data_IF_287414816183
#
_entry.id   IF_287414816183
#
_cell.length_a   1.000
_cell.length_b   1.000
_cell.length_c   1.000
_cell.angle_alpha   90.00
_cell.angle_beta   90.00
_cell.angle_gamma   90.00
#
_symmetry.space_group_name_H-M   'P 1'
#
loop_
_entity.id
_entity.type
_entity.pdbx_description
1 polymer ?
#
# COMPACT_ATOMS: atom_id res chain seq x y z
N UNK A 1 -10.95 1.91 -24.93
CA UNK A 1 -10.19 2.40 -23.49
C UNK A 1 -10.56 1.50 -23.17
N UNK A 2 -9.06 -0.02 -22.07
CA UNK A 2 -9.93 -0.98 -21.24
C UNK A 2 -10.60 -0.78 -20.21
N UNK A 3 -11.13 -1.52 -19.42
CA UNK A 3 -11.49 -1.87 -18.12
C UNK A 3 -10.46 -1.21 -17.04
N UNK A 4 -10.66 -0.18 -16.28
CA UNK A 4 -9.93 0.47 -14.90
C UNK A 4 -9.31 -1.12 -13.93
N UNK A 5 -8.83 -1.12 -13.80
CA UNK A 5 -8.07 -1.91 -12.53
C UNK A 5 -8.05 -1.28 -11.57
N UNK A 6 -8.18 -1.47 -10.71
CA UNK A 6 -8.80 -0.94 -9.03
C UNK A 6 -8.44 -2.33 -7.89
N UNK A 7 -6.99 -1.49 -7.42
CA UNK A 7 -6.97 -2.04 -6.31
C UNK A 7 -8.39 -1.78 -4.83
N UNK A 8 -8.44 -2.87 -4.29
CA UNK A 8 -9.43 -2.77 -2.86
C UNK A 8 -9.21 -2.10 -1.47
N UNK A 9 -7.89 -2.07 -1.58
CA UNK A 9 -7.65 -0.95 -0.69
C UNK A 9 -5.88 -0.52 -0.73
N UNK A 10 -5.71 0.73 -0.23
CA UNK A 10 -4.16 1.42 -0.56
C UNK A 10 -3.98 2.28 0.54
N UNK A 11 -2.44 1.62 1.45
CA UNK A 11 -2.12 1.96 2.78
C UNK A 11 -1.89 3.25 2.32
N UNK A 12 -1.85 4.73 3.03
CA UNK A 12 -1.52 5.50 3.37
C UNK A 12 -1.08 6.14 4.48
N UNK A 13 0.22 6.29 4.93
CA UNK A 13 0.80 7.33 5.73
C UNK A 13 1.21 8.27 5.40
N UNK A 14 1.30 9.68 6.00
CA UNK A 14 1.69 10.92 5.59
C UNK A 14 2.02 11.34 4.60
N UNK A 15 0.65 10.85 3.80
CA UNK A 15 0.40 11.02 2.44
C UNK A 15 1.08 10.70 1.51
N UNK A 16 1.93 9.81 2.26
CA UNK A 16 1.80 8.45 0.89
C UNK A 16 1.51 7.12 1.22
N UNK A 17 1.71 6.50 -0.50
CA UNK A 17 1.07 4.83 -0.42
C UNK A 17 2.06 4.43 -0.51
N UNK A 18 1.78 3.82 1.09
CA UNK A 18 2.62 2.38 1.79
C UNK A 18 2.46 1.03 0.97
N UNK A 19 1.41 0.86 0.89
CA UNK A 19 1.25 -0.71 0.67
C UNK A 19 -0.45 -0.71 -0.22
N UNK A 20 -0.09 -2.11 -0.94
CA UNK A 20 -1.57 -2.45 -1.53
C UNK A 20 -2.33 -3.81 -0.64
N UNK A 21 -3.87 -3.76 -0.55
CA UNK A 21 -4.26 -4.61 -0.21
C UNK A 21 -5.25 -5.46 -1.12
N UNK A 22 -4.96 -6.74 -1.66
CA UNK A 22 -5.66 -7.54 -2.70
C UNK A 22 -6.76 -8.55 -1.81
N UNK A 23 -7.83 -8.27 -1.93
CA UNK A 23 -8.85 -8.96 -0.95
C UNK A 23 -9.45 -9.78 -1.68
N UNK A 24 -9.80 -11.04 -1.31
CA UNK A 24 -10.84 -12.46 -1.73
C UNK A 24 -11.47 -12.73 -0.51
N UNK A 25 -12.32 -13.44 -1.67
CA UNK A 25 -13.65 -14.08 -0.48
C UNK A 25 -13.52 -15.40 0.61
N UNK A 26 -14.14 -14.89 1.91
CA UNK A 26 -13.15 -15.67 2.58
C UNK A 26 -12.79 -17.53 2.39
N UNK A 27 -13.93 -17.78 1.68
CA UNK A 27 -14.03 -19.24 0.81
C UNK A 27 -12.88 -19.86 0.17
N UNK A 28 -12.26 -18.45 -0.23
CA UNK A 28 -10.99 -18.61 -1.71
C UNK A 28 -9.53 -19.07 -0.77
N UNK A 29 -8.47 -19.40 -1.63
CA UNK A 29 -7.36 -19.29 -0.90
C UNK A 29 -6.81 -17.74 -1.12
N UNK A 30 -6.19 -17.73 -0.15
CA UNK A 30 -5.83 -16.05 -0.45
C UNK A 30 -4.46 -15.62 -1.44
N UNK A 31 -3.92 -16.89 -1.80
CA UNK A 31 -3.15 -17.19 -2.60
C UNK A 31 -3.77 -16.51 -3.84
N UNK A 32 -4.66 -16.92 -3.98
CA UNK A 32 -5.62 -16.04 -5.54
C UNK A 32 -5.37 -14.81 -5.47
N UNK A 33 -5.49 -13.74 -4.65
CA UNK A 33 -4.87 -12.34 -4.93
C UNK A 33 -3.78 -11.89 -4.74
N UNK A 34 -2.38 -13.09 -4.95
CA UNK A 34 -1.42 -12.39 -4.91
C UNK A 34 -0.75 -12.08 -6.30
N UNK A 35 -1.01 -12.82 -7.24
CA UNK A 35 -0.30 -12.01 -8.50
C UNK A 35 -1.07 -10.87 -9.00
N UNK A 36 -2.33 -10.84 -8.92
CA UNK A 36 -3.04 -9.27 -8.63
C UNK A 36 -2.25 -8.09 -8.02
N UNK A 37 -2.18 -8.47 -6.69
CA UNK A 37 -1.72 -7.50 -5.45
C UNK A 37 -0.20 -7.05 -6.53
N UNK A 38 0.85 -8.30 -6.68
CA UNK A 38 2.02 -7.89 -7.35
C UNK A 38 1.82 -6.56 -8.18
N UNK A 39 1.20 -7.19 -9.26
CA UNK A 39 0.52 -6.20 -10.60
C UNK A 39 0.31 -4.96 -9.92
N UNK A 40 -0.64 -4.52 -9.00
CA UNK A 40 -0.74 -3.10 -8.80
C UNK A 40 0.12 -2.65 -8.03
N UNK A 41 1.07 -3.35 -6.76
CA UNK A 41 1.97 -2.71 -6.40
C UNK A 41 3.40 -2.20 -7.55
N UNK A 42 3.38 -3.05 -8.60
CA UNK A 42 4.07 -2.62 -9.64
C UNK A 42 3.97 -1.73 -10.41
N UNK A 43 2.27 -1.52 -10.97
CA UNK A 43 2.03 -0.47 -11.44
C UNK A 43 2.11 1.41 -10.78
N UNK A 44 2.02 0.96 -9.32
CA UNK A 44 1.64 2.22 -8.58
C UNK A 44 3.01 2.37 -7.92
N UNK A 45 4.01 1.81 -8.49
CA UNK A 45 5.71 1.56 -7.87
C UNK A 45 5.57 1.53 -6.17
N UNK A 46 4.80 0.69 -5.61
CA UNK A 46 5.15 0.71 -4.14
C UNK A 46 5.70 -0.46 -4.08
N UNK A 47 6.15 -0.71 -2.75
CA UNK A 47 7.16 -1.59 -2.22
C UNK A 47 6.26 -2.87 -2.02
N UNK A 48 4.87 -2.79 -0.47
CA UNK A 48 4.78 -3.46 0.21
C UNK A 48 3.46 -4.05 -0.73
N UNK A 49 2.55 -4.96 -0.77
CA UNK A 49 1.38 -5.79 -0.98
C UNK A 49 1.41 -6.91 -0.03
N UNK A 50 -0.41 -6.62 -0.17
CA UNK A 50 -0.67 -8.11 0.44
C UNK A 50 -1.76 -8.46 0.10
N UNK A 51 -2.16 -10.10 -0.14
CA UNK A 51 -3.28 -10.55 -0.26
C UNK A 51 -4.21 -11.40 0.79
N UNK A 52 -5.13 -11.19 0.97
CA UNK A 52 -6.17 -12.03 1.95
C UNK A 52 -7.28 -12.25 1.92
N UNK A 53 -8.13 -13.57 2.70
CA UNK A 53 -9.28 -13.80 2.36
C UNK A 53 -10.41 -13.26 4.13
N UNK A 54 -9.36 -12.73 4.51
CA UNK A 54 -10.21 -12.20 5.66
C UNK A 54 -9.60 -12.73 7.12
N UNK A 55 -8.81 -13.86 6.87
CA UNK A 55 -8.47 -15.15 7.95
C UNK A 55 -6.91 -14.92 7.51
N UNK A 56 -6.18 -15.33 6.65
CA UNK A 56 -4.95 -15.35 6.12
C UNK A 56 -4.61 -13.62 5.98
N UNK A 57 -3.06 -13.63 5.96
CA UNK A 57 -2.58 -12.20 5.86
C UNK A 57 -1.32 -12.68 4.74
N UNK A 58 -1.09 -12.69 3.39
CA UNK A 58 -0.02 -12.95 2.99
C UNK A 58 0.79 -11.90 2.56
N UNK A 59 1.96 -11.35 2.44
CA UNK A 59 2.80 -10.21 2.55
C UNK A 59 4.14 -10.56 1.49
N UNK A 60 4.24 -9.39 0.41
CA UNK A 60 5.27 -9.68 -0.27
C UNK A 60 6.25 -8.24 -0.31
N UNK A 61 6.92 -8.38 0.25
CA UNK A 61 8.08 -7.19 -0.20
C UNK A 61 8.45 -7.23 -1.83
N UNK A 62 8.19 -6.45 -2.52
CA UNK A 62 8.93 -6.08 -4.05
C UNK A 62 10.34 -5.79 -4.22
N UNK A 63 10.59 -5.31 -3.29
CA UNK A 63 12.27 -4.85 -3.47
C UNK A 63 13.05 -5.56 -3.14
N UNK A 64 12.75 -6.20 -2.23
CA UNK A 64 13.41 -7.56 -1.53
C UNK A 64 13.45 -9.12 -1.78
N UNK A 65 12.26 -9.15 -2.46
CA UNK A 65 11.35 -10.66 -3.10
C UNK A 65 11.31 -11.29 -2.47
N UNK A 66 11.14 -10.96 -0.57
CA UNK A 66 10.27 -11.72 0.12
C UNK A 66 8.52 -11.96 0.49
N UNK A 67 8.46 -12.97 0.51
CA UNK A 67 7.08 -12.80 1.02
C UNK A 67 6.21 -14.55 1.47
N UNK A 68 5.73 -14.34 2.41
CA UNK A 68 4.95 -15.38 2.69
C UNK A 68 3.86 -14.88 4.02
N UNK A 69 3.10 -15.90 4.98
CA UNK A 69 2.50 -15.57 5.74
C UNK A 69 2.45 -14.68 6.95
N UNK A 70 1.97 -13.98 7.61
CA UNK A 70 2.10 -13.00 7.94
C UNK A 70 1.19 -13.20 9.51
N UNK A 71 1.15 -12.84 10.87
CA UNK A 71 0.54 -13.29 11.58
C UNK A 71 -0.26 -11.98 12.02
N UNK A 72 0.08 -10.48 11.18
CA UNK A 72 -0.77 -9.31 11.34
C UNK A 72 -0.47 -8.56 10.10
N UNK A 73 -1.48 -7.33 10.28
CA UNK A 73 -0.67 -6.23 9.13
C UNK A 73 0.62 -5.17 10.68
N UNK A 74 1.97 -4.90 9.42
CA UNK A 74 2.72 -4.01 10.09
C UNK A 74 1.93 -2.98 10.22
N UNK A 75 2.08 -2.10 11.71
CA UNK A 75 1.49 -1.02 11.87
C UNK A 75 1.78 0.21 10.71
N UNK A 76 1.28 1.43 10.66
CA UNK A 76 1.98 2.52 9.37
C UNK A 76 3.16 3.04 9.87
N UNK A 77 3.79 3.05 11.35
CA UNK A 77 4.90 3.41 10.84
C UNK A 77 5.83 2.14 11.37
N UNK A 78 5.70 0.75 11.26
CA UNK A 78 6.36 -0.15 10.96
C UNK A 78 6.85 0.03 9.51
N UNK A 79 6.08 0.21 8.80
CA UNK A 79 5.76 0.13 7.15
C UNK A 79 6.51 1.59 6.60
N UNK A 80 6.63 2.53 7.18
CA UNK A 80 7.17 4.00 7.04
C UNK A 80 8.90 3.59 6.82
N UNK A 81 8.79 3.06 8.19
CA UNK A 81 10.60 2.69 8.68
C UNK A 81 11.05 1.73 7.73
N UNK A 82 10.31 0.67 7.13
CA UNK A 82 10.68 -0.05 6.09
C UNK A 82 10.74 0.44 4.93
N UNK A 83 9.85 1.05 4.82
CA UNK A 83 10.07 1.99 3.39
C UNK A 83 11.31 2.85 3.34
N UNK A 84 11.49 3.72 4.06
CA UNK A 84 12.33 4.84 4.28
C UNK A 84 13.51 4.59 5.63
N UNK A 85 14.22 3.39 5.00
CA UNK A 85 15.48 2.87 5.97
C UNK A 85 16.24 3.97 6.11
N UNK A 86 16.77 4.62 5.23
CA UNK A 86 17.66 5.70 5.33
C UNK A 86 16.81 7.20 5.89
N UNK A 87 17.33 7.47 7.12
CA UNK A 87 16.81 8.63 7.85
C UNK A 87 16.86 9.82 6.78
N UNK A 88 16.00 10.31 6.55
CA UNK A 88 16.22 11.52 6.41
C UNK A 88 15.14 13.06 6.32
N UNK A 89 15.73 13.96 7.21
CA UNK A 89 15.54 14.77 8.09
C UNK A 89 14.19 15.85 7.32
N UNK A 90 14.64 15.83 5.95
CA UNK A 90 13.55 16.97 4.90
C UNK A 90 12.30 15.76 4.74
N UNK A 91 12.57 14.49 4.34
CA UNK A 91 11.35 14.29 3.84
C UNK A 91 10.61 13.61 5.16
N UNK A 92 10.97 13.22 6.42
CA UNK A 92 10.19 13.56 7.49
C UNK A 92 9.15 14.72 7.98
N UNK A 93 10.08 15.85 7.68
CA UNK A 93 9.06 17.31 7.82
C UNK A 93 8.69 17.55 6.88
N UNK A 94 8.32 17.22 5.57
CA UNK A 94 7.69 17.50 4.56
C UNK A 94 6.58 16.38 4.25
N UNK A 95 6.79 15.37 4.84
CA UNK A 95 5.38 14.17 4.99
C UNK A 95 4.55 14.32 6.23
N UNK A 96 5.48 15.10 7.42
CA UNK A 96 4.25 15.48 8.34
C UNK A 96 3.06 17.07 7.94
N UNK A 97 3.49 17.10 6.57
CA UNK A 97 2.59 18.77 6.45
C UNK A 97 1.45 18.05 6.16
N UNK A 98 0.41 18.30 6.60
CA UNK A 98 -0.85 18.04 5.77
C UNK A 98 -1.09 18.54 4.48
N UNK A 99 -1.97 17.38 3.61
CA UNK A 99 -2.63 18.27 2.51
C UNK A 99 -3.36 19.54 2.57
N UNK A 100 -2.97 20.37 2.27
CA UNK A 100 -4.02 21.88 2.31
C UNK A 100 -5.15 21.84 1.31
N UNK A 101 -6.49 21.52 2.34
CA UNK A 101 -7.78 21.17 2.08
C UNK A 101 -7.97 22.42 1.28
N UNK A 102 -8.13 23.25 0.17
CA UNK A 102 -8.82 24.61 -0.20
C UNK A 102 -10.02 24.45 0.35
N UNK A 103 -10.37 25.10 1.88
CA UNK A 103 -11.96 25.14 2.06
C UNK A 103 -12.15 24.04 2.18
N UNK A 104 -12.10 22.95 2.67
CA UNK A 104 -12.41 21.58 2.83
C UNK A 104 -13.28 21.14 1.76
N UNK A 105 -13.14 21.34 0.35
CA UNK A 105 -13.83 20.88 -0.83
C UNK A 105 -12.52 20.53 -2.06
N UNK A 106 -11.16 20.57 -1.71
CA UNK A 106 -10.40 19.71 -3.12
C UNK A 106 -9.54 19.35 -2.22
N UNK A 107 -9.75 17.85 -2.76
CA UNK A 107 -8.89 17.29 -2.87
C UNK A 107 -7.81 16.98 -3.83
N UNK A 108 -6.22 16.49 -3.70
CA UNK A 108 -5.79 16.34 -4.89
C UNK A 108 -6.12 15.06 -6.04
N UNK A 109 -6.39 14.89 -7.14
CA UNK A 109 -6.64 14.04 -7.73
C UNK A 109 -5.32 12.94 -7.59
N UNK A 110 -5.71 11.82 -8.11
CA UNK A 110 -4.28 10.69 -8.11
C UNK A 110 -3.32 11.18 -9.03
N UNK A 111 -3.05 11.84 -10.04
CA UNK A 111 -2.01 12.03 -10.63
C UNK A 111 -1.31 13.24 -10.13
N UNK A 112 -2.12 13.90 -9.44
CA UNK A 112 -1.69 15.42 -8.84
C UNK A 112 -0.48 14.95 -7.19
N UNK A 113 -0.55 14.05 -7.07
CA UNK A 113 0.44 12.76 -5.82
C UNK A 113 1.63 12.21 -6.40
#
# INVERSE_FOLDING_TARGET
>A
RGKPEIADYVLEYRNEKLAIVEAKRRDLPHTEGVMQAKQYALKMAIRFTYATNGTTIYGIDMEMGSEGELPCYPSPEELWNQTHVVENAWRDRFAAIPFESVGGSFQPRYYQE
#
